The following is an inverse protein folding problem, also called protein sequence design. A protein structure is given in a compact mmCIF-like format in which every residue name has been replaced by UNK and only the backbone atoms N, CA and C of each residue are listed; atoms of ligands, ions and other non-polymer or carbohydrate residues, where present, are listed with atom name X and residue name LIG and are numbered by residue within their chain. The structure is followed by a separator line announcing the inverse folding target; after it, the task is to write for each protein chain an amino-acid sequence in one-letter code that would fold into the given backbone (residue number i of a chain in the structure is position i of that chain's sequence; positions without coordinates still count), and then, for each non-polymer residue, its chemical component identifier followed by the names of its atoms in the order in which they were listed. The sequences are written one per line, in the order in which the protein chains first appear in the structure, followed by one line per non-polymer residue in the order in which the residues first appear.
data_IF_737056572622
#
_entry.id   IF_737056572622
#
_cell.length_a   1.000
_cell.length_b   1.000
_cell.length_c   1.000
_cell.angle_alpha   90.00
_cell.angle_beta   90.00
_cell.angle_gamma   90.00
#
_symmetry.space_group_name_H-M   'P 1'
#
loop_
_entity.id
_entity.type
_entity.pdbx_description
1 polymer ?
#
# COMPACT_ATOMS: atom_id res chain seq x y z
N UNK A 1 26.30 -0.77 33.40
CA UNK A 1 25.52 -1.71 32.77
C UNK A 1 25.03 -1.40 31.62
N UNK A 2 25.35 -1.49 30.48
CA UNK A 2 24.67 -0.84 28.36
C UNK A 2 23.51 -1.33 28.70
N UNK A 3 22.25 -0.82 28.86
CA UNK A 3 21.41 -0.99 28.49
C UNK A 3 21.08 -2.23 27.07
N UNK A 4 20.89 -2.69 26.81
CA UNK A 4 20.97 -3.45 25.95
C UNK A 4 20.00 -2.98 25.10
N UNK A 5 19.74 -2.25 24.13
CA UNK A 5 18.93 -1.62 23.79
C UNK A 5 17.34 -1.88 23.75
N UNK A 6 16.34 -1.28 24.43
CA UNK A 6 15.18 -2.08 23.85
C UNK A 6 14.50 -2.75 23.13
N UNK A 7 14.60 -1.85 21.71
CA UNK A 7 14.79 -2.21 20.40
C UNK A 7 14.95 -3.30 20.07
N UNK A 8 16.44 -4.12 19.99
CA UNK A 8 17.08 -5.14 19.98
C UNK A 8 16.28 -6.54 21.03
N UNK A 9 15.74 -5.67 22.06
CA UNK A 9 15.05 -7.30 22.64
C UNK A 9 14.07 -7.43 21.81
N UNK A 10 13.02 -6.55 21.73
CA UNK A 10 11.62 -6.95 21.35
C UNK A 10 12.09 -6.90 19.74
N UNK A 11 13.11 -6.87 19.17
CA UNK A 11 13.17 -7.36 17.52
C UNK A 11 13.61 -8.57 17.69
N UNK A 12 14.71 -9.07 18.62
CA UNK A 12 14.92 -10.35 19.11
C UNK A 12 13.73 -11.40 19.16
N UNK A 13 12.74 -11.07 20.13
CA UNK A 13 11.54 -11.73 20.50
C UNK A 13 10.46 -11.99 19.05
N UNK A 14 10.39 -11.03 18.58
CA UNK A 14 9.82 -11.34 17.35
C UNK A 14 10.65 -12.43 16.58
N UNK A 15 11.89 -11.78 16.07
CA UNK A 15 11.95 -12.84 15.15
C UNK A 15 12.18 -14.55 14.98
N UNK A 16 12.41 -14.50 16.88
CA UNK A 16 12.32 -15.93 17.20
C UNK A 16 11.44 -16.74 17.14
N UNK A 17 10.06 -15.78 17.44
CA UNK A 17 8.51 -16.67 16.61
C UNK A 17 8.34 -16.76 15.30
N UNK A 18 9.69 -16.21 14.24
CA UNK A 18 9.59 -16.47 13.16
C UNK A 18 10.30 -17.60 13.13
N UNK A 19 11.27 -17.85 13.35
CA UNK A 19 11.82 -19.15 13.66
C UNK A 19 13.80 -18.42 13.18
N UNK A 20 13.75 -16.71 13.89
CA UNK A 20 15.07 -16.38 12.41
C UNK A 20 15.51 -16.25 13.39
N UNK A 21 17.33 -16.66 13.42
CA UNK A 21 18.38 -16.17 14.50
C UNK A 21 18.65 -14.91 14.04
N UNK A 22 18.47 -14.13 15.04
CA UNK A 22 18.73 -12.54 14.44
C UNK A 22 19.76 -12.22 15.84
N UNK A 23 20.87 -13.02 16.34
CA UNK A 23 21.76 -12.98 17.61
C UNK A 23 22.74 -12.31 17.54
N UNK A 24 23.38 -12.55 16.30
CA UNK A 24 24.16 -11.57 15.71
C UNK A 24 24.04 -10.19 15.57
N UNK A 25 22.91 -9.64 15.37
CA UNK A 25 22.50 -8.67 15.20
C UNK A 25 22.39 -7.38 15.73
N UNK A 26 22.76 -7.52 17.32
CA UNK A 26 22.89 -6.52 18.51
C UNK A 26 23.68 -6.15 18.33
N UNK A 27 24.94 -7.78 17.81
CA UNK A 27 26.63 -7.43 18.06
C UNK A 27 27.19 -6.19 17.48
N UNK A 28 26.46 -6.01 15.97
CA UNK A 28 27.06 -5.06 14.87
C UNK A 28 26.16 -3.82 14.99
N UNK A 29 25.30 -3.35 16.32
CA UNK A 29 24.69 -2.29 16.63
C UNK A 29 23.92 -1.76 15.28
N UNK A 30 23.37 -1.86 14.37
CA UNK A 30 22.58 -1.89 13.37
C UNK A 30 21.12 -1.48 14.52
N UNK A 31 20.84 -0.42 13.90
CA UNK A 31 19.40 -0.26 14.63
C UNK A 31 18.15 -0.51 13.54
N UNK A 32 18.29 -1.33 12.39
CA UNK A 32 17.77 -1.34 11.33
C UNK A 32 17.62 -3.14 11.14
N UNK A 33 16.46 -3.59 11.26
CA UNK A 33 16.23 -4.98 10.86
C UNK A 33 15.06 -5.13 9.77
N UNK A 34 15.34 -6.04 8.43
CA UNK A 34 14.33 -5.81 7.24
C UNK A 34 13.83 -7.41 7.43
N UNK A 35 12.44 -7.66 6.78
CA UNK A 35 12.10 -8.88 7.31
C UNK A 35 11.50 -8.53 5.61
N UNK A 36 11.66 -9.76 4.80
CA UNK A 36 10.78 -10.37 3.27
C UNK A 36 9.77 -10.38 3.46
N UNK A 37 8.61 -9.86 2.91
CA UNK A 37 7.27 -11.21 3.25
C UNK A 37 6.93 -11.59 1.72
N UNK A 38 6.13 -12.11 1.63
CA UNK A 38 5.49 -12.74 0.26
C UNK A 38 4.84 -11.66 -0.36
N UNK A 39 5.31 -11.89 -1.85
CA UNK A 39 5.03 -11.12 -2.73
C UNK A 39 6.96 -9.98 -2.72
N UNK A 40 7.93 -10.51 -2.35
CA UNK A 40 8.72 -9.46 -2.18
C UNK A 40 8.90 -7.82 -1.66
N UNK A 41 7.89 -7.94 -0.74
CA UNK A 41 7.12 -6.98 0.18
C UNK A 41 8.42 -7.02 1.30
N UNK A 42 9.42 -5.97 0.91
CA UNK A 42 10.66 -5.37 2.19
C UNK A 42 9.88 -4.34 3.95
N UNK A 43 9.89 -5.13 4.75
CA UNK A 43 9.54 -4.42 5.74
C UNK A 43 10.88 -4.27 6.76
N UNK A 44 11.00 -2.90 6.83
CA UNK A 44 11.78 -1.90 7.53
C UNK A 44 11.79 -1.77 8.93
N UNK A 45 12.03 -2.43 10.36
CA UNK A 45 11.63 -1.93 11.24
C UNK A 45 13.23 -1.26 11.96
N UNK A 46 12.67 -0.43 12.19
CA UNK A 46 14.29 0.66 12.31
C UNK A 46 13.90 1.39 13.99
N UNK A 47 14.93 1.37 14.93
CA UNK A 47 14.72 1.59 16.28
C UNK A 47 16.10 2.47 16.63
N UNK A 48 16.38 3.67 15.45
CA UNK A 48 17.21 4.76 15.53
C UNK A 48 16.30 6.36 16.35
N UNK A 49 15.33 5.93 16.46
CA UNK A 49 14.39 7.19 17.59
C UNK A 49 14.60 6.21 18.40
N UNK A 50 14.83 7.21 19.79
CA UNK A 50 14.99 6.21 21.05
C UNK A 50 13.32 6.22 21.89
N UNK A 51 13.21 4.59 22.33
CA UNK A 51 12.00 4.31 22.99
C UNK A 51 11.19 3.96 21.70
N UNK A 52 11.37 4.44 20.89
CA UNK A 52 10.00 3.59 19.47
C UNK A 52 10.76 2.78 19.11
N UNK A 53 9.75 2.02 18.24
CA UNK A 53 9.93 1.40 17.30
C UNK A 53 9.03 1.50 15.95
N UNK A 54 9.69 2.04 14.63
CA UNK A 54 9.38 2.78 13.22
C UNK A 54 9.03 1.55 12.52
N UNK A 55 7.99 0.80 12.21
CA UNK A 55 7.76 -0.22 10.68
C UNK A 55 7.23 0.60 9.62
N UNK A 56 7.97 0.23 8.79
CA UNK A 56 8.05 1.16 7.38
C UNK A 56 7.83 0.13 6.19
N UNK A 57 7.27 0.24 4.61
CA UNK A 57 7.26 -0.51 3.40
C UNK A 57 6.78 0.12 2.50
N UNK A 58 7.69 0.25 1.50
CA UNK A 58 7.29 0.46 0.56
C UNK A 58 6.21 -0.53 -0.45
N UNK A 59 5.10 -0.58 -0.64
CA UNK A 59 3.88 -1.38 -1.04
C UNK A 59 4.14 -1.42 -2.24
N UNK A 60 4.11 -0.69 -3.28
CA UNK A 60 4.66 -0.17 -4.98
C UNK A 60 4.53 1.04 -5.27
N UNK A 61 5.16 1.09 -6.49
CA UNK A 61 5.06 2.17 -6.84
C UNK A 61 4.24 2.65 -7.49
N UNK A 62 3.70 4.27 -7.59
CA UNK A 62 2.16 4.58 -8.25
C UNK A 62 2.53 4.96 -9.92
N UNK A 63 2.12 4.58 -10.71
CA UNK A 63 2.53 5.28 -12.43
C UNK A 63 1.88 7.10 -12.19
N UNK A 64 2.06 7.98 -12.33
CA UNK A 64 2.75 9.10 -12.89
C UNK A 64 1.17 9.84 -13.06
N UNK A 65 0.47 8.81 -13.35
CA UNK A 65 -0.91 9.61 -14.30
C UNK A 65 -2.09 8.13 -13.64
N UNK A 66 -1.67 8.34 -11.69
CA UNK A 66 -2.62 7.36 -11.44
C UNK A 66 -3.64 8.19 -11.48
N UNK A 67 -4.98 8.22 -11.05
CA UNK A 67 -6.04 8.99 -11.39
C UNK A 67 -6.26 9.36 -9.37
N UNK A 68 -7.40 10.45 -9.66
CA UNK A 68 -7.09 11.12 -8.52
C UNK A 68 -7.88 10.57 -7.40
N UNK A 69 -9.35 9.93 -7.64
CA UNK A 69 -10.22 8.59 -6.97
C UNK A 69 -9.25 7.48 -6.27
N UNK A 70 -8.15 7.29 -6.54
CA UNK A 70 -6.88 6.01 -5.99
C UNK A 70 -6.30 7.38 -5.15
N UNK A 71 -5.65 8.16 -5.49
CA UNK A 71 -5.03 9.44 -4.54
C UNK A 71 -6.29 9.42 -3.20
N UNK A 72 -7.45 9.87 -3.47
CA UNK A 72 -8.12 10.49 -2.32
C UNK A 72 -9.13 9.24 -1.64
N UNK A 73 -8.49 7.68 -1.95
CA UNK A 73 -9.19 6.81 -1.32
C UNK A 73 -7.75 6.42 -0.66
N UNK A 74 -6.70 6.67 -1.02
CA UNK A 74 -5.32 6.74 -0.17
C UNK A 74 -5.09 7.73 0.93
N UNK A 75 -5.91 9.07 0.93
CA UNK A 75 -5.55 9.55 1.72
C UNK A 75 -7.02 9.63 3.07
N UNK A 76 -7.73 9.18 1.91
CA UNK A 76 -9.57 8.75 2.92
C UNK A 76 -8.81 7.04 4.11
N UNK A 77 -8.27 6.84 3.82
CA UNK A 77 -7.97 5.69 5.01
C UNK A 77 -6.98 6.22 6.01
N UNK A 78 -6.25 7.23 6.06
CA UNK A 78 -5.72 8.08 7.01
C UNK A 78 -6.70 8.56 7.87
N UNK A 79 -8.14 8.61 7.70
CA UNK A 79 -9.36 8.99 8.67
C UNK A 79 -8.99 8.62 10.12
N UNK A 80 -8.85 9.13 11.11
CA UNK A 80 -8.86 9.55 11.96
C UNK A 80 -10.29 8.09 12.97
N UNK A 81 -9.61 7.02 13.49
CA UNK A 81 -10.22 5.88 14.04
C UNK A 81 -9.41 5.49 15.22
N UNK A 82 -10.32 4.54 16.18
CA UNK A 82 -9.78 4.29 17.71
C UNK A 82 -8.83 2.95 17.93
N UNK A 83 -8.39 2.72 16.86
CA UNK A 83 -7.91 1.60 16.54
C UNK A 83 -6.24 2.10 16.77
N UNK A 84 -5.53 1.20 17.64
CA UNK A 84 -4.30 1.40 17.60
C UNK A 84 -3.52 0.36 17.56
N UNK A 85 -2.06 -0.34 17.32
CA UNK A 85 -1.50 1.19 16.38
C UNK A 85 -2.51 1.36 15.40
N UNK A 86 -2.16 3.09 14.95
CA UNK A 86 -2.36 3.92 13.51
C UNK A 86 -1.58 3.43 12.28
N UNK A 87 -2.12 3.03 11.44
CA UNK A 87 -1.23 2.71 10.75
C UNK A 87 -1.09 4.12 9.28
N UNK A 88 -0.07 4.39 8.82
CA UNK A 88 -0.62 5.78 8.47
C UNK A 88 0.06 4.86 6.47
N UNK A 89 -0.88 5.38 5.70
CA UNK A 89 -0.38 5.56 4.49
C UNK A 89 0.22 6.38 3.68
N UNK A 90 1.41 6.88 3.10
CA UNK A 90 2.50 7.91 2.59
C UNK A 90 2.16 7.59 1.16
N UNK A 91 2.73 8.82 0.59
CA UNK A 91 3.32 8.73 -0.68
C UNK A 91 4.64 9.16 -0.77
N UNK A 92 5.76 8.43 -1.16
CA UNK A 92 7.22 9.04 -1.34
C UNK A 92 7.41 9.69 -2.30
N UNK A 93 7.56 11.21 -2.60
CA UNK A 93 8.02 11.69 -3.80
C UNK A 93 9.19 11.70 -4.36
N UNK A 94 10.14 11.03 -4.43
CA UNK A 94 11.12 10.60 -5.06
C UNK A 94 11.14 9.63 -5.52
N UNK A 95 10.31 8.47 -5.36
CA UNK A 95 10.23 7.09 -5.63
C UNK A 95 8.91 6.57 -6.42
N UNK A 96 8.20 7.74 -6.24
CA UNK A 96 6.57 7.95 -6.53
C UNK A 96 5.59 6.88 -5.45
N UNK A 97 6.11 5.93 -4.83
CA UNK A 97 5.84 4.17 -3.96
C UNK A 97 4.79 5.14 -2.62
N UNK A 98 3.88 3.85 -2.88
CA UNK A 98 2.94 4.18 -1.22
C UNK A 98 4.17 3.51 -0.50
N UNK A 99 3.89 4.31 0.61
CA UNK A 99 4.18 3.56 1.54
C UNK A 99 3.08 3.27 2.50
N UNK A 100 3.36 2.66 3.70
CA UNK A 100 2.78 1.96 4.70
C UNK A 100 3.65 1.91 6.04
N UNK A 101 2.92 2.70 6.90
CA UNK A 101 4.08 3.39 8.10
C UNK A 101 3.42 2.99 9.29
N UNK A 102 3.93 2.47 10.52
CA UNK A 102 3.55 2.79 11.59
C UNK A 102 5.03 3.17 12.88
N UNK A 103 4.32 3.77 13.86
CA UNK A 103 5.42 4.10 15.09
C UNK A 103 4.30 3.87 16.66
N UNK A 104 5.10 2.91 17.29
CA UNK A 104 5.24 2.41 18.40
C UNK A 104 6.44 2.94 19.85
N UNK A 105 5.74 3.18 20.39
CA UNK A 105 6.54 3.46 21.68
C UNK A 105 6.91 1.69 22.25
N UNK A 106 8.17 1.56 22.31
CA UNK A 106 8.83 0.37 22.21
C UNK A 106 8.58 -0.04 24.40
N UNK A 107 7.75 0.62 24.85
CA UNK A 107 7.53 0.66 26.23
C UNK A 107 6.04 0.29 26.38
N UNK A 108 5.50 0.36 25.42
CA UNK A 108 4.08 -0.29 25.45
C UNK A 108 4.14 -2.10 24.57
N UNK A 109 4.69 -2.63 23.87
CA UNK A 109 5.61 -3.78 23.21
C UNK A 109 6.21 -4.51 24.20
N UNK A 110 5.27 -5.75 24.84
CA UNK A 110 5.45 -6.88 24.74
C UNK A 110 5.47 -8.05 23.69
N UNK A 111 6.21 -9.06 23.69
CA UNK A 111 6.63 -9.98 22.93
C UNK A 111 4.80 -10.82 21.94
N UNK A 112 4.16 -10.37 22.78
CA UNK A 112 2.70 -10.64 21.82
C UNK A 112 2.09 -9.28 21.02
N UNK A 113 2.46 -8.45 21.36
CA UNK A 113 1.65 -7.07 21.47
C UNK A 113 2.38 -6.93 19.85
N UNK A 114 4.18 -7.32 20.28
CA UNK A 114 4.79 -6.77 18.91
C UNK A 114 4.62 -7.98 17.76
N UNK A 115 4.34 -8.86 18.22
CA UNK A 115 3.77 -10.26 16.80
C UNK A 115 2.75 -9.41 16.95
N UNK A 116 1.69 -9.37 16.78
CA UNK A 116 -0.02 -9.11 16.87
C UNK A 116 0.25 -7.30 15.81
N UNK A 117 1.22 -6.75 16.44
CA UNK A 117 1.40 -5.28 15.49
C UNK A 117 1.91 -5.69 14.04
N UNK A 118 2.78 -6.64 13.81
CA UNK A 118 3.86 -6.88 12.75
C UNK A 118 2.33 -7.42 11.73
N UNK A 119 1.86 -8.82 12.82
CA UNK A 119 1.07 -9.30 11.83
C UNK A 119 0.03 -8.50 11.10
N UNK A 120 -0.01 -7.41 12.15
CA UNK A 120 -1.34 -6.86 11.34
C UNK A 120 -0.77 -5.63 10.49
N UNK A 121 0.63 -5.41 10.73
CA UNK A 121 0.96 -4.66 9.59
C UNK A 121 1.09 -5.36 8.19
N UNK A 122 1.94 -6.09 8.31
CA UNK A 122 1.74 -7.70 6.90
C UNK A 122 0.10 -7.99 6.38
N UNK A 123 -0.56 -8.34 6.80
CA UNK A 123 -2.42 -8.34 6.39
C UNK A 123 -2.41 -6.78 5.93
N UNK A 124 -1.95 -5.75 6.34
CA UNK A 124 -2.36 -4.24 5.45
C UNK A 124 -1.47 -4.11 4.53
N UNK A 125 -0.34 -4.34 4.41
CA UNK A 125 0.68 -4.14 3.36
C UNK A 125 0.30 -5.02 2.19
N UNK A 126 -0.03 -6.17 2.40
CA UNK A 126 -0.44 -7.02 1.40
C UNK A 126 -1.74 -6.72 0.75
N UNK A 127 -2.91 -6.62 1.70
CA UNK A 127 -4.23 -6.13 1.37
C UNK A 127 -4.12 -4.86 0.19
N UNK A 128 -3.25 -3.84 0.61
CA UNK A 128 -2.91 -2.45 0.13
C UNK A 128 -2.05 -3.39 -1.18
N UNK A 129 -1.49 -3.68 -1.23
CA UNK A 129 -0.72 -3.97 -2.72
C UNK A 129 -1.45 -4.66 -3.84
N UNK A 130 -2.46 -5.83 -3.08
CA UNK A 130 -3.55 -6.15 -3.72
C UNK A 130 -4.53 -5.18 -4.78
N UNK A 131 -4.58 -3.92 -3.91
CA UNK A 131 -5.57 -2.96 -3.72
C UNK A 131 -4.92 -2.12 -5.18
N UNK A 132 -3.80 -2.27 -5.09
CA UNK A 132 -3.34 -1.27 -6.16
C UNK A 132 -3.01 -2.13 -7.15
N UNK A 133 -2.39 -3.21 -7.27
CA UNK A 133 -2.02 -3.98 -8.43
C UNK A 133 -3.84 -4.12 -9.24
N UNK A 134 -4.97 -4.29 -8.42
CA UNK A 134 -6.24 -4.37 -9.13
C UNK A 134 -6.31 -3.29 -10.03
N UNK A 135 -6.08 -1.76 -8.96
CA UNK A 135 -6.06 -0.86 -10.26
C UNK A 135 -5.10 -0.53 -11.30
N UNK A 136 -4.32 -0.68 -10.74
CA UNK A 136 -3.13 -1.06 -11.89
C UNK A 136 -3.64 -1.59 -13.42
N UNK A 137 -4.09 -2.68 -13.40
CA UNK A 137 -4.63 -3.83 -14.04
C UNK A 137 -6.31 -3.32 -15.11
N UNK A 138 -7.41 -2.40 -13.83
CA UNK A 138 -7.96 -1.93 -14.65
C UNK A 138 -7.71 -0.58 -15.36
N UNK A 139 -7.08 0.15 -15.45
CA UNK A 139 -6.24 0.94 -16.46
C UNK A 139 -5.69 0.69 -17.87
N UNK A 140 -5.36 -0.76 -18.36
CA UNK A 140 -5.37 -1.77 -18.67
C UNK A 140 -6.25 -2.19 -19.48
N UNK A 141 -7.02 -2.13 -19.01
CA UNK A 141 -8.46 -2.92 -19.49
C UNK A 141 -9.37 -1.69 -19.93
N UNK A 142 -9.35 -0.41 -20.01
CA UNK A 142 -10.32 0.30 -20.63
C UNK A 142 -10.08 0.19 -22.06
N UNK A 143 -11.50 -0.29 -22.71
CA UNK A 143 -11.81 -0.70 -23.96
C UNK A 143 -11.40 0.71 -25.43
N UNK A 144 -10.56 0.42 -25.87
CA UNK A 144 -10.33 0.87 -27.27
C UNK A 144 -11.48 1.25 -27.54
N UNK A 145 -11.62 2.88 -27.78
CA UNK A 145 -12.52 3.71 -27.86
C UNK A 145 -12.64 3.59 -29.55
N UNK A 146 -12.60 3.03 -30.35
CA UNK A 146 -12.48 2.50 -31.48
C UNK A 146 -13.12 1.57 -32.24
N UNK A 147 -14.22 0.76 -31.40
CA UNK A 147 -14.97 -0.13 -32.22
C UNK A 147 -16.74 0.09 -31.54
N UNK A 148 -17.54 1.54 -32.02
CA UNK A 148 -18.18 2.20 -32.32
C UNK A 148 -18.50 2.89 -33.31
N UNK A 149 -18.47 1.91 -34.48
CA UNK A 149 -18.81 2.19 -35.31
C UNK A 149 -20.04 0.58 -35.81
N UNK A 150 -21.28 0.58 -35.96
CA UNK A 150 -21.55 -0.88 -36.29
C UNK A 150 -21.77 -0.35 -37.84
N UNK A 151 -20.79 -1.01 -38.13
CA UNK A 151 -21.19 -1.83 -40.18
C UNK A 151 -22.51 -2.66 -40.18
N UNK A 152 -23.78 -1.58 -40.05
CA UNK A 152 -24.85 -2.35 -41.18
C UNK A 152 -25.68 -0.88 -40.94
N UNK A 153 -25.55 -0.17 -42.05
CA UNK A 153 -26.68 0.83 -42.70
C UNK A 153 -26.85 -0.54 -43.98
N UNK A 154 -27.78 -0.69 -43.87
CA UNK A 154 -28.48 -1.88 -45.24
C UNK A 154 -29.76 -0.88 -45.24
N UNK A 155 -30.07 -0.29 -46.57
CA UNK A 155 -31.46 0.48 -46.51
C UNK A 155 -32.37 -0.31 -46.60
N UNK A 156 -33.65 0.26 -45.88
CA UNK A 156 -34.90 0.08 -46.40
C UNK A 156 -35.79 0.66 -45.17
N UNK A 157 -36.19 1.36 -45.60
CA UNK A 157 -37.68 2.62 -44.89
C UNK A 157 -38.30 3.62 -45.70
N UNK A 158 -38.11 3.54 -46.93
CA UNK A 158 -39.27 4.29 -47.70
C UNK A 158 -41.07 4.79 -47.09
N UNK A 159 -41.10 5.40 -46.00
CA UNK A 159 -42.49 5.73 -45.94
C UNK A 159 -42.23 7.45 -46.19
N UNK A 160 -42.13 8.24 -47.54
CA UNK A 160 -43.83 9.25 -47.46
C UNK A 160 -44.43 9.88 -46.46
N UNK A 161 -44.29 11.60 -46.68
CA UNK A 161 -44.67 12.30 -46.13
C UNK A 161 -44.28 13.51 -47.13
N UNK A 162 -45.36 13.69 -47.92
CA UNK A 162 -45.41 15.10 -49.21
C UNK A 162 -45.50 16.07 -47.74
N UNK A 163 -45.69 17.44 -49.14
CA UNK A 163 -45.43 18.22 -49.43
C UNK A 163 -44.86 19.42 -48.20
N UNK A 164 -44.54 20.48 -48.33
CA UNK A 164 -44.03 21.32 -49.80
C UNK A 164 -43.61 22.60 -49.92
N UNK A 165 -42.48 22.82 -50.64
CA UNK A 165 -41.93 24.49 -51.28
C UNK A 165 -41.58 25.39 -50.11
N UNK A 166 -40.92 26.43 -50.26
CA UNK A 166 -39.94 27.47 -51.17
C UNK A 166 -38.52 27.76 -50.80
N UNK A 167 -37.80 28.04 -51.16
CA UNK A 167 -36.68 28.74 -51.37
C UNK A 167 -36.79 29.83 -51.20
N UNK A 168 -35.72 30.86 -50.65
CA UNK A 168 -35.46 32.63 -50.47
C UNK A 168 -36.16 33.27 -49.41
#
# INVERSE_FOLDING_TARGET
MKVGNMFHRVMRALLQQYGIDASSAEATGHEVYIMTVEDDIDIHFIGSQAGYLNIVCAVSELDRDIDKQTLYTLLASNSFNRVHPVLVIGLDKDTHSVVLSTRQPLAELNSADSFKLVEAFIEEATSLRAWLADRSQKKLRKPDAKNLIPDNIHPLLNFNRKNSIIQE
#
